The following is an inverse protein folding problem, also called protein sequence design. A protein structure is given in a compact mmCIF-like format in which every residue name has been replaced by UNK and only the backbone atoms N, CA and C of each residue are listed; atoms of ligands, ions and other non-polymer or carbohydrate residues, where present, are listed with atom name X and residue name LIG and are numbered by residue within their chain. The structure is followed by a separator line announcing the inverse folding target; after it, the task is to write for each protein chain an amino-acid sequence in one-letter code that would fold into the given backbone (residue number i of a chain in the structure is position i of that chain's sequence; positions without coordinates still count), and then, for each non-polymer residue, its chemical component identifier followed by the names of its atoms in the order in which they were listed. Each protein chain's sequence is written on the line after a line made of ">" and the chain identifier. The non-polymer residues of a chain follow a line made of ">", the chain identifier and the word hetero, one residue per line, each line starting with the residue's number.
data_IF_442860137625
#
_entry.id   IF_442860137625
#
_cell.length_a   1.000
_cell.length_b   1.000
_cell.length_c   1.000
_cell.angle_alpha   90.00
_cell.angle_beta   90.00
_cell.angle_gamma   90.00
#
_symmetry.space_group_name_H-M   'P 1'
#
loop_
_entity.id
_entity.type
_entity.pdbx_description
1 polymer ?
#
# COMPACT_ATOMS: atom_id res chain seq x y z
N UNK A 1 -25.59 -24.52 0.02
CA UNK A 1 -26.26 -24.28 1.18
C UNK A 1 -25.87 -24.93 2.56
N UNK A 2 -25.50 -26.29 2.66
CA UNK A 2 -24.85 -27.09 3.84
C UNK A 2 -23.15 -26.81 3.47
N UNK A 3 -22.05 -27.05 1.88
CA UNK A 3 -21.40 -27.05 1.03
C UNK A 3 -20.73 -25.80 1.62
N UNK A 4 -21.52 -24.44 0.95
CA UNK A 4 -20.50 -23.08 1.48
C UNK A 4 -19.98 -22.73 2.40
N UNK A 5 -21.23 -23.17 3.80
CA UNK A 5 -21.15 -22.51 5.13
C UNK A 5 -19.66 -23.51 5.26
N UNK A 6 -19.57 -24.64 5.33
CA UNK A 6 -18.52 -25.38 5.80
C UNK A 6 -17.53 -24.90 5.44
N UNK A 7 -17.24 -24.48 4.26
CA UNK A 7 -16.11 -24.25 3.52
C UNK A 7 -15.43 -22.60 4.29
N UNK A 8 -17.24 -21.68 4.14
CA UNK A 8 -15.92 -20.44 4.53
C UNK A 8 -15.80 -20.76 6.51
N UNK A 9 -16.16 -21.61 7.13
CA UNK A 9 -15.55 -21.77 8.27
C UNK A 9 -14.12 -22.48 7.92
N UNK A 10 -14.04 -23.49 7.06
CA UNK A 10 -12.70 -23.61 7.09
C UNK A 10 -11.59 -23.03 6.82
N UNK A 11 -12.13 -21.94 5.81
CA UNK A 11 -11.03 -20.73 5.17
C UNK A 11 -10.90 -19.86 6.54
N UNK A 12 -11.63 -19.81 7.45
CA UNK A 12 -11.66 -18.57 8.59
C UNK A 12 -10.40 -19.44 9.91
N UNK A 13 -10.50 -20.73 9.17
CA UNK A 13 -9.33 -21.47 10.63
C UNK A 13 -8.22 -22.15 9.59
N UNK A 14 -7.68 -22.06 8.52
CA UNK A 14 -7.07 -22.39 8.06
C UNK A 14 -5.94 -20.92 7.69
N UNK A 15 -4.89 -21.28 7.80
CA UNK A 15 -3.50 -20.32 7.20
C UNK A 15 -3.72 -20.42 5.89
N UNK A 16 -3.77 -18.80 4.96
CA UNK A 16 -4.41 -19.03 3.98
C UNK A 16 -2.98 -18.52 3.21
N UNK A 17 -2.69 -19.00 2.09
CA UNK A 17 -0.96 -18.38 1.56
C UNK A 17 -1.51 -17.34 0.73
N UNK A 18 -0.80 -16.75 -0.08
CA UNK A 18 -0.73 -15.19 -0.50
C UNK A 18 -1.84 -15.74 -2.13
N UNK A 19 -1.25 -16.72 -2.98
CA UNK A 19 -1.89 -16.97 -3.98
C UNK A 19 -3.27 -17.82 -3.67
N UNK A 20 -3.64 -18.40 -2.58
CA UNK A 20 -5.19 -18.88 -2.60
C UNK A 20 -5.93 -17.54 -1.62
N UNK A 21 -5.25 -16.60 -1.38
CA UNK A 21 -5.85 -14.99 -0.62
C UNK A 21 -6.78 -14.38 -2.04
N UNK A 22 -6.36 -14.70 -3.31
CA UNK A 22 -6.91 -13.69 -4.46
C UNK A 22 -8.12 -14.74 -5.08
N UNK A 23 -8.05 -15.80 -4.47
CA UNK A 23 -9.07 -16.88 -4.98
C UNK A 23 -10.26 -16.88 -3.87
N UNK A 24 -10.31 -16.86 -2.89
CA UNK A 24 -10.57 -16.69 -1.89
C UNK A 24 -11.80 -15.36 -1.67
N UNK A 25 -10.85 -14.47 -2.30
CA UNK A 25 -11.46 -12.62 -2.21
C UNK A 25 -12.41 -12.81 -3.26
N UNK A 26 -12.35 -13.08 -4.45
CA UNK A 26 -13.52 -13.49 -5.62
C UNK A 26 -14.18 -14.52 -5.22
N UNK A 27 -14.08 -15.34 -4.51
CA UNK A 27 -15.14 -16.33 -3.88
C UNK A 27 -16.19 -15.58 -2.94
N UNK A 28 -15.65 -14.88 -1.76
CA UNK A 28 -16.51 -14.49 -1.09
C UNK A 28 -17.17 -13.54 -1.84
N UNK A 29 -16.28 -12.93 -2.67
CA UNK A 29 -17.29 -11.43 -3.68
C UNK A 29 -18.28 -12.19 -4.42
N UNK A 30 -18.24 -13.40 -5.14
CA UNK A 30 -19.81 -14.10 -6.03
C UNK A 30 -20.09 -14.76 -5.03
N UNK A 31 -20.01 -15.38 -3.88
CA UNK A 31 -20.61 -15.76 -3.11
C UNK A 31 -21.42 -15.04 -2.10
N UNK A 32 -21.71 -13.32 -2.02
CA UNK A 32 -22.19 -11.79 -1.32
C UNK A 32 -23.16 -11.55 -2.83
N UNK A 33 -22.90 -12.36 -4.09
CA UNK A 33 -23.49 -11.11 -5.11
C UNK A 33 -25.03 -12.65 -5.32
N UNK A 34 -24.45 -13.77 -5.46
CA UNK A 34 -25.57 -14.77 -5.69
C UNK A 34 -26.52 -14.69 -4.58
N UNK A 35 -26.08 -14.20 -3.52
CA UNK A 35 -27.10 -14.45 -2.69
C UNK A 35 -27.78 -13.08 -2.18
N UNK A 36 -27.59 -11.98 -2.89
CA UNK A 36 -28.54 -11.21 -3.53
C UNK A 36 -29.52 -10.33 -3.64
N UNK A 37 -29.88 -10.15 -2.10
CA UNK A 37 -30.57 -9.36 -1.05
C UNK A 37 -30.73 -9.83 0.45
N UNK A 38 -29.95 -9.13 1.18
CA UNK A 38 -30.12 -9.77 2.97
C UNK A 38 -31.37 -9.67 3.30
N UNK A 39 -32.59 -9.27 2.74
CA UNK A 39 -33.40 -9.67 3.16
C UNK A 39 -34.13 -10.84 3.28
N UNK A 40 -33.42 -11.64 2.09
CA UNK A 40 -34.31 -13.10 2.10
C UNK A 40 -33.56 -14.19 2.71
N UNK A 41 -32.05 -13.88 3.30
CA UNK A 41 -31.53 -14.38 4.51
C UNK A 41 -32.39 -14.27 6.06
N UNK A 42 -32.13 -13.00 6.22
CA UNK A 42 -33.10 -12.18 7.50
C UNK A 42 -34.23 -12.65 7.76
N UNK A 43 -35.32 -13.25 6.70
CA UNK A 43 -36.27 -13.94 6.90
C UNK A 43 -36.27 -15.19 7.47
N UNK A 44 -35.44 -15.89 7.09
CA UNK A 44 -35.50 -17.32 7.95
C UNK A 44 -35.47 -16.99 9.56
N UNK A 45 -36.08 -16.99 10.24
CA UNK A 45 -36.42 -16.28 11.49
C UNK A 45 -35.22 -17.58 12.12
N UNK A 46 -34.06 -16.96 12.88
CA UNK A 46 -33.05 -17.85 13.50
C UNK A 46 -33.68 -18.64 14.10
N UNK A 47 -33.25 -20.37 14.39
CA UNK A 47 -33.43 -21.38 14.57
C UNK A 47 -33.07 -21.09 16.35
N UNK A 48 -34.03 -20.96 16.98
CA UNK A 48 -34.13 -20.72 18.35
C UNK A 48 -33.47 -21.86 19.26
N UNK A 49 -32.47 -22.02 18.89
CA UNK A 49 -31.48 -23.08 19.64
C UNK A 49 -30.26 -22.93 19.34
N UNK A 50 -29.17 -22.48 19.67
CA UNK A 50 -27.67 -22.28 19.49
C UNK A 50 -27.19 -21.60 18.64
N UNK A 51 -26.54 -20.69 18.84
CA UNK A 51 -25.88 -19.71 17.93
C UNK A 51 -25.14 -20.32 17.24
N UNK A 52 -25.72 -20.48 15.67
CA UNK A 52 -25.09 -20.67 14.38
C UNK A 52 -24.74 -19.04 14.02
N UNK A 53 -23.43 -18.92 13.89
CA UNK A 53 -22.86 -17.76 12.84
C UNK A 53 -23.82 -18.12 11.47
N UNK A 54 -23.82 -16.87 11.33
CA UNK A 54 -24.98 -16.66 9.51
C UNK A 54 -23.83 -16.83 8.76
N UNK A 55 -23.73 -17.27 7.27
CA UNK A 55 -23.04 -17.26 6.64
C UNK A 55 -22.40 -15.65 5.89
N UNK A 56 -23.44 -15.06 6.96
CA UNK A 56 -23.06 -13.42 6.19
C UNK A 56 -21.71 -12.69 7.24
N UNK A 57 -22.27 -13.19 8.53
CA UNK A 57 -21.39 -12.96 9.42
C UNK A 57 -19.63 -13.68 9.22
N UNK A 58 -19.86 -14.92 8.80
CA UNK A 58 -18.69 -15.53 8.22
C UNK A 58 -18.11 -14.78 7.25
N UNK A 59 -18.60 -14.34 6.34
CA UNK A 59 -18.24 -13.66 5.06
C UNK A 59 -17.77 -12.34 5.18
N UNK A 60 -18.24 -11.52 6.53
CA UNK A 60 -17.61 -10.31 6.87
C UNK A 60 -16.02 -10.86 7.19
N UNK A 61 -15.87 -11.48 7.99
CA UNK A 61 -15.07 -12.05 8.95
C UNK A 61 -13.89 -12.36 7.83
N UNK A 62 -13.95 -13.08 6.86
CA UNK A 62 -13.05 -13.45 5.68
C UNK A 62 -12.86 -12.25 5.34
N UNK A 63 -13.51 -11.50 4.69
CA UNK A 63 -13.37 -10.40 3.96
C UNK A 63 -12.22 -9.47 4.81
N UNK A 64 -12.58 -9.51 6.27
CA UNK A 64 -11.48 -8.69 7.45
C UNK A 64 -10.25 -9.57 7.28
N UNK A 65 -10.37 -10.83 7.06
CA UNK A 65 -9.14 -11.95 7.63
C UNK A 65 -8.10 -11.59 6.38
N UNK A 66 -8.53 -11.50 4.96
CA UNK A 66 -8.32 -11.44 3.70
C UNK A 66 -7.99 -10.29 3.27
N UNK A 67 -8.19 -9.05 4.08
CA UNK A 67 -7.74 -7.63 4.03
C UNK A 67 -8.58 -7.12 2.38
N UNK A 68 -9.78 -8.16 2.57
CA UNK A 68 -10.94 -7.68 0.80
C UNK A 68 -11.63 -6.00 1.87
N UNK A 69 -11.00 -5.00 1.78
CA UNK A 69 -11.80 -3.94 2.42
C UNK A 69 -13.05 -3.40 1.58
N UNK A 70 -12.59 -3.55 -0.07
CA UNK A 70 -13.58 -3.05 -0.84
C UNK A 70 -14.86 -4.06 -0.47
N UNK A 71 -14.99 -5.25 -0.51
CA UNK A 71 -15.47 -6.60 -0.21
C UNK A 71 -16.21 -6.34 1.11
N UNK A 72 -15.66 -6.19 1.93
CA UNK A 72 -16.05 -5.76 3.22
C UNK A 72 -16.86 -4.83 3.25
N UNK A 73 -16.86 -3.61 2.30
CA UNK A 73 -17.77 -2.22 2.61
C UNK A 73 -19.15 -2.71 1.53
N UNK A 74 -18.81 -3.61 0.69
CA UNK A 74 -19.83 -4.28 -0.02
C UNK A 74 -21.03 -4.96 0.81
N UNK A 75 -20.35 -5.62 1.84
CA UNK A 75 -21.42 -6.75 2.66
C UNK A 75 -21.60 -5.67 3.77
N UNK A 76 -20.93 -4.94 4.18
CA UNK A 76 -21.40 -4.38 5.36
C UNK A 76 -23.24 -3.16 5.16
N UNK A 77 -22.70 -2.63 3.67
CA UNK A 77 -23.69 -1.57 3.31
C UNK A 77 -25.12 -2.61 2.75
N UNK A 78 -24.50 -4.05 2.59
CA UNK A 78 -25.61 -4.89 1.78
C UNK A 78 -26.30 -5.37 3.08
N UNK A 79 -25.69 -5.73 4.60
CA UNK A 79 -26.14 -6.02 5.36
C UNK A 79 -27.60 -5.21 6.01
N UNK A 80 -28.03 -4.09 5.69
CA UNK A 80 -28.74 -2.61 6.15
C UNK A 80 -28.30 -2.30 7.81
N UNK A 81 -29.19 -1.74 8.53
CA UNK A 81 -28.48 -0.77 9.89
C UNK A 81 -27.71 -1.57 10.50
N UNK A 82 -28.08 -2.79 10.78
CA UNK A 82 -27.34 -3.77 12.07
C UNK A 82 -25.59 -4.21 11.49
N UNK A 83 -25.31 -4.08 10.61
CA UNK A 83 -23.91 -4.19 10.05
C UNK A 83 -23.07 -3.44 11.12
N UNK A 84 -21.74 -3.94 11.31
CA UNK A 84 -21.11 -3.51 12.12
C UNK A 84 -20.09 -2.18 11.90
N UNK A 85 -20.54 -1.52 12.20
CA UNK A 85 -20.45 -0.29 12.08
C UNK A 85 -18.67 0.51 12.28
N UNK A 86 -18.56 -0.47 13.46
CA UNK A 86 -16.69 -0.03 13.89
C UNK A 86 -16.20 -0.74 12.73
N UNK A 87 -16.31 -1.73 12.34
CA UNK A 87 -15.48 -2.76 11.12
C UNK A 87 -15.99 -1.80 9.61
N UNK A 88 -16.99 -1.38 9.48
CA UNK A 88 -17.26 -0.62 8.44
C UNK A 88 -16.43 0.63 8.29
N UNK A 89 -16.35 1.34 9.03
CA UNK A 89 -15.30 2.64 9.42
C UNK A 89 -13.68 2.45 8.88
N UNK A 90 -13.96 1.20 9.68
CA UNK A 90 -11.88 0.81 9.79
C UNK A 90 -12.00 0.38 8.28
N UNK A 91 -12.90 -0.40 7.22
CA UNK A 91 -12.65 -0.73 6.47
C UNK A 91 -12.64 0.22 5.19
N UNK A 92 -13.45 1.57 5.47
CA UNK A 92 -13.31 3.09 4.79
C UNK A 92 -11.79 3.61 5.10
N UNK A 93 -11.82 3.39 6.21
CA UNK A 93 -10.27 3.67 6.90
C UNK A 93 -9.12 3.30 6.10
N UNK A 94 -9.10 2.30 5.69
CA UNK A 94 -8.39 1.15 4.78
C UNK A 94 -7.79 1.57 3.94
N UNK A 95 -9.18 1.99 2.57
CA UNK A 95 -9.55 2.68 1.63
C UNK A 95 -9.36 4.24 1.41
N UNK A 96 -8.28 4.62 2.36
CA UNK A 96 -8.52 6.22 2.61
C UNK A 96 -9.88 6.83 2.51
N UNK A 97 -11.07 6.12 2.56
CA UNK A 97 -12.10 7.62 2.53
C UNK A 97 -12.32 7.82 4.26
N UNK A 98 -12.02 8.82 4.27
CA UNK A 98 -11.67 9.80 5.85
C UNK A 98 -13.00 10.02 6.05
N UNK A 99 -13.87 10.37 5.33
CA UNK A 99 -14.84 10.61 5.61
C UNK A 99 -16.24 10.12 6.14
N UNK A 100 -16.04 8.61 4.96
CA UNK A 100 -16.75 7.88 5.05
C UNK A 100 -16.63 7.14 6.68
N UNK A 101 -15.30 6.98 7.31
CA UNK A 101 -15.25 6.15 7.91
C UNK A 101 -15.20 6.59 9.09
N UNK A 102 -15.67 8.54 9.29
CA UNK A 102 -16.07 9.36 9.96
C UNK A 102 -17.81 9.44 10.12
N UNK A 103 -17.99 9.58 9.46
CA UNK A 103 -19.65 9.28 9.43
C UNK A 103 -20.30 7.97 9.69
N UNK A 104 -19.60 6.44 9.65
CA UNK A 104 -19.94 5.78 10.45
C UNK A 104 -19.34 5.43 11.79
N UNK A 105 -18.49 6.10 12.43
CA UNK A 105 -18.20 6.61 13.89
C UNK A 105 -18.75 7.28 14.14
N UNK A 106 -19.77 8.35 13.45
CA UNK A 106 -20.73 8.92 14.59
C UNK A 106 -21.84 8.32 14.31
N UNK A 107 -22.33 7.74 13.41
CA UNK A 107 -23.80 6.84 13.71
C UNK A 107 -23.43 5.72 14.43
N UNK A 108 -22.13 5.32 14.48
CA UNK A 108 -22.13 4.10 15.89
C UNK A 108 -21.98 4.97 17.12
N UNK A 109 -21.82 6.30 17.74
CA UNK A 109 -21.82 7.07 18.70
C UNK A 109 -23.20 7.37 19.19
N UNK A 110 -24.08 7.72 17.93
CA UNK A 110 -25.32 7.70 18.31
C UNK A 110 -26.28 7.02 18.58
N UNK A 111 -25.95 5.38 17.94
CA UNK A 111 -26.94 4.21 18.41
C UNK A 111 -26.09 3.49 19.52
N UNK A 112 -25.03 3.86 19.84
CA UNK A 112 -24.49 3.17 20.85
C UNK A 112 -23.58 3.66 21.78
N UNK A 113 -24.29 4.93 22.87
CA UNK A 113 -23.38 6.04 23.13
C UNK A 113 -22.11 5.25 24.17
N UNK A 114 -22.34 4.14 25.15
CA UNK A 114 -21.49 3.57 25.48
C UNK A 114 -20.43 2.36 24.65
N UNK A 115 -19.74 2.92 23.59
CA UNK A 115 -18.71 2.34 22.94
C UNK A 115 -17.87 1.68 23.51
N UNK A 116 -17.41 -0.13 22.87
CA UNK A 116 -16.82 -0.82 23.63
C UNK A 116 -15.48 -0.21 22.88
N UNK A 117 -14.39 -0.35 23.94
CA UNK A 117 -13.18 -0.45 24.07
C UNK A 117 -12.11 -0.64 22.42
N UNK A 118 -12.57 -1.50 21.93
CA UNK A 118 -12.17 -2.08 20.64
C UNK A 118 -12.39 -0.85 19.62
N UNK A 119 -13.82 -0.45 19.17
CA UNK A 119 -14.30 0.79 18.61
C UNK A 119 -13.58 2.17 19.11
N UNK A 120 -13.44 2.54 20.70
CA UNK A 120 -12.41 3.50 20.99
C UNK A 120 -11.04 3.84 19.96
N UNK A 121 -10.23 2.55 19.98
CA UNK A 121 -8.98 2.10 19.00
C UNK A 121 -9.34 3.16 17.56
N UNK A 122 -10.37 2.37 16.95
CA UNK A 122 -11.27 2.20 15.71
C UNK A 122 -10.86 4.47 15.46
N UNK A 123 -12.04 4.91 16.12
CA UNK A 123 -12.28 6.45 16.42
C UNK A 123 -11.47 6.88 16.82
N UNK A 124 -10.55 6.68 17.56
CA UNK A 124 -9.46 7.62 17.86
C UNK A 124 -8.25 7.63 16.77
N UNK A 125 -7.94 6.55 16.20
CA UNK A 125 -7.34 6.39 14.96
C UNK A 125 -7.92 7.14 13.76
N UNK A 126 -9.26 7.52 13.28
CA UNK A 126 -9.90 7.78 12.31
C UNK A 126 -9.61 9.70 12.81
N UNK A 127 -9.96 9.67 13.71
CA UNK A 127 -9.64 10.94 14.74
C UNK A 127 -8.56 11.91 14.40
N UNK A 128 -7.66 11.17 14.48
CA UNK A 128 -5.94 11.39 14.71
C UNK A 128 -5.84 12.17 13.11
N UNK A 129 -5.79 10.29 12.32
CA UNK A 129 -5.65 10.38 10.66
C UNK A 129 -6.54 12.21 9.81
N UNK A 130 -7.41 12.42 9.96
CA UNK A 130 -8.57 13.38 9.39
C UNK A 130 -7.41 14.44 9.82
N UNK A 131 -6.81 15.35 10.84
CA UNK A 131 -5.69 16.32 10.91
C UNK A 131 -4.82 16.18 10.21
N UNK A 132 -4.33 15.25 9.56
CA UNK A 132 -2.94 14.89 9.10
C UNK A 132 -3.25 14.28 7.79
N UNK A 133 -4.34 14.05 7.52
CA UNK A 133 -4.12 13.08 6.39
C UNK A 133 -4.37 14.29 4.78
N UNK A 134 -3.42 13.61 3.87
CA UNK A 134 -3.80 13.85 2.52
C UNK A 134 -3.76 13.00 1.51
N UNK A 135 -4.44 12.37 0.65
CA UNK A 135 -4.30 11.29 -0.72
C UNK A 135 -4.26 12.19 -1.67
N UNK A 136 -3.14 11.31 -2.37
CA UNK A 136 -2.59 11.69 -3.97
C UNK A 136 -3.81 10.99 -4.95
N UNK A 137 -3.72 11.30 -5.65
CA UNK A 137 -4.63 10.48 -6.97
C UNK A 137 -3.54 10.25 -8.35
N UNK A 138 -3.88 8.73 -8.93
CA UNK A 138 -3.02 8.85 -9.67
C UNK A 138 -4.12 8.73 -11.18
N UNK A 139 -3.40 8.30 -12.34
CA UNK A 139 -4.22 8.53 -13.62
C UNK A 139 -5.47 7.27 -13.79
N UNK A 140 -4.51 6.22 -13.34
CA UNK A 140 -5.37 4.91 -13.00
C UNK A 140 -6.32 4.32 -12.24
N UNK A 141 -6.81 6.01 -11.19
CA UNK A 141 -7.26 6.30 -9.88
C UNK A 141 -7.18 5.13 -8.95
N UNK A 142 -5.75 4.84 -8.58
CA UNK A 142 -5.36 4.65 -7.58
C UNK A 142 -4.89 5.52 -6.38
N UNK A 143 -5.24 5.58 -5.12
CA UNK A 143 -4.77 6.35 -4.07
C UNK A 143 -3.98 5.69 -3.57
N UNK A 144 -2.96 7.16 -3.03
CA UNK A 144 -1.73 6.93 -2.55
C UNK A 144 -1.87 8.13 -0.88
N UNK A 145 -1.56 7.14 -0.06
CA UNK A 145 -2.10 8.04 1.38
C UNK A 145 -0.49 7.63 2.39
N UNK A 146 -0.43 8.49 3.01
CA UNK A 146 0.79 7.81 3.81
C UNK A 146 0.99 6.22 4.79
N UNK A 147 1.91 5.56 4.55
CA UNK A 147 1.11 4.26 5.23
C UNK A 147 1.53 4.28 6.60
N UNK A 148 0.53 3.47 7.15
CA UNK A 148 0.03 3.81 8.75
C UNK A 148 0.44 2.73 9.15
N UNK A 149 0.56 2.71 10.63
CA UNK A 149 0.91 1.17 11.33
C UNK A 149 -0.29 0.31 11.41
N UNK A 150 -1.56 0.67 10.94
CA UNK A 150 -2.51 0.09 10.84
C UNK A 150 -2.52 -1.14 9.78
N UNK A 151 -1.63 -0.07 8.09
CA UNK A 151 -1.15 -1.19 7.52
C UNK A 151 -0.26 -2.76 7.66
N UNK A 152 -0.22 -2.70 8.48
CA UNK A 152 1.20 -3.76 8.52
C UNK A 152 0.11 -5.53 8.24
N UNK A 153 -1.17 -5.02 8.63
CA UNK A 153 -2.10 -6.98 8.00
C UNK A 153 -1.77 -7.13 6.51
N UNK A 154 -2.48 -5.64 5.54
CA UNK A 154 -2.21 -5.69 4.27
C UNK A 154 -1.19 -5.30 3.58
N UNK A 155 -0.13 -4.59 4.12
CA UNK A 155 1.39 -4.96 3.83
C UNK A 155 2.05 -6.14 3.70
N UNK A 156 1.80 -7.23 4.48
CA UNK A 156 2.01 -8.80 5.25
C UNK A 156 1.43 -9.21 3.80
N UNK A 157 0.35 -9.24 3.47
CA UNK A 157 0.28 -10.15 2.03
C UNK A 157 0.61 -9.46 0.85
N UNK A 158 1.59 -8.23 0.36
CA UNK A 158 1.78 -8.35 -0.51
C UNK A 158 3.28 -8.02 -0.45
N UNK A 159 3.95 -7.76 0.46
CA UNK A 159 4.90 -7.86 0.49
C UNK A 159 5.71 -9.51 0.75
N UNK A 160 7.08 -9.73 0.38
CA UNK A 160 7.41 -10.95 -0.04
C UNK A 160 9.04 -10.72 0.04
N UNK A 161 9.78 -11.75 0.15
CA UNK A 161 11.59 -12.20 0.24
C UNK A 161 11.73 -11.80 -0.89
N UNK A 162 11.40 -11.89 -2.55
CA UNK A 162 11.37 -11.26 -3.63
C UNK A 162 11.20 -10.14 -3.88
N UNK A 163 10.62 -9.16 -3.39
CA UNK A 163 10.00 -7.84 -2.97
C UNK A 163 11.22 -7.44 -2.39
N UNK A 164 11.59 -7.74 -1.05
CA UNK A 164 13.12 -7.12 -0.64
C UNK A 164 14.01 -7.43 -1.29
N UNK A 165 14.52 -8.66 -1.71
CA UNK A 165 15.66 -8.62 -2.58
C UNK A 165 15.79 -7.84 -3.98
N UNK A 166 14.63 -7.30 -4.45
CA UNK A 166 14.76 -7.11 -5.52
C UNK A 166 14.34 -4.97 -5.11
N UNK A 167 13.89 -4.92 -4.35
CA UNK A 167 14.23 -3.68 -3.94
C UNK A 167 15.32 -3.14 -3.20
N UNK A 168 16.16 -3.58 -2.17
CA UNK A 168 17.09 -3.23 -1.56
C UNK A 168 16.27 -2.88 -0.37
N UNK A 169 15.16 -3.61 0.38
CA UNK A 169 14.26 -3.29 1.56
C UNK A 169 14.43 -4.03 2.58
N UNK A 170 13.87 -3.87 3.63
CA UNK A 170 14.60 -4.61 5.17
C UNK A 170 13.70 -6.01 4.84
N UNK A 171 14.27 -7.32 5.57
CA UNK A 171 13.49 -8.40 5.86
C UNK A 171 13.17 -8.26 7.06
N UNK A 172 11.88 -8.23 7.12
CA UNK A 172 11.03 -8.13 8.33
C UNK A 172 11.12 -9.28 9.36
N UNK A 173 11.42 -9.58 9.58
CA UNK A 173 11.78 -10.40 11.06
C UNK A 173 10.51 -10.76 12.00
N UNK A 174 9.84 -9.62 12.36
CA UNK A 174 8.45 -9.57 13.06
C UNK A 174 7.85 -7.96 12.84
N UNK A 175 6.62 -8.22 13.29
CA UNK A 175 5.48 -6.79 13.02
C UNK A 175 6.39 -6.04 13.56
N UNK A 176 6.56 -6.35 15.06
CA UNK A 176 8.06 -4.99 15.87
C UNK A 176 8.64 -4.29 15.24
N UNK A 177 9.59 -5.26 14.39
CA UNK A 177 10.37 -5.00 13.71
C UNK A 177 9.83 -3.72 12.34
N UNK A 178 9.11 -4.01 11.70
CA UNK A 178 8.32 -3.01 10.48
C UNK A 178 7.67 -2.12 11.61
N UNK A 179 7.06 -2.20 12.53
CA UNK A 179 6.71 -0.94 13.23
C UNK A 179 7.87 -0.18 13.73
N UNK A 180 8.73 -0.67 13.81
CA UNK A 180 10.38 0.46 14.14
C UNK A 180 10.82 1.20 12.72
N UNK A 181 10.65 0.20 11.75
CA UNK A 181 10.80 0.54 10.82
C UNK A 181 10.01 2.09 10.09
N UNK A 182 8.61 1.72 10.15
CA UNK A 182 8.18 2.49 9.82
C UNK A 182 8.10 3.73 10.44
N UNK A 183 8.24 3.85 12.27
CA UNK A 183 8.46 4.81 12.16
C UNK A 183 9.78 5.79 12.63
N UNK A 184 11.00 5.23 12.31
CA UNK A 184 12.31 5.72 11.24
C UNK A 184 11.67 6.70 10.66
N UNK A 185 11.26 5.98 9.35
CA UNK A 185 10.92 6.19 8.55
C UNK A 185 9.69 7.69 8.32
N UNK A 186 8.77 7.44 9.19
CA UNK A 186 8.03 8.82 9.34
C UNK A 186 8.88 10.22 10.74
N UNK A 187 9.85 9.45 11.27
CA UNK A 187 10.83 10.51 12.02
C UNK A 187 11.21 11.45 11.16
N UNK A 188 12.36 11.12 10.13
CA UNK A 188 12.62 11.83 9.15
C UNK A 188 12.06 12.46 8.10
N UNK A 189 11.90 13.72 8.14
CA UNK A 189 10.90 14.61 7.53
C UNK A 189 11.13 14.56 5.83
N UNK A 190 12.67 13.86 5.62
CA UNK A 190 12.94 14.22 4.38
C UNK A 190 12.43 12.74 3.66
N UNK A 191 11.85 11.89 4.32
CA UNK A 191 11.08 10.61 4.18
C UNK A 191 9.66 10.19 3.95
N UNK A 192 9.45 9.90 2.73
CA UNK A 192 7.88 9.98 2.62
C UNK A 192 7.50 8.51 2.17
N UNK A 193 6.94 7.66 2.84
CA UNK A 193 5.98 6.57 2.32
C UNK A 193 4.70 6.47 2.24
N UNK A 194 4.50 6.05 1.20
CA UNK A 194 2.88 5.72 0.98
C UNK A 194 2.40 4.44 0.35
N UNK A 195 1.49 4.23 1.01
CA UNK A 195 0.56 3.09 0.81
C UNK A 195 -0.46 3.47 -0.65
N UNK A 196 -0.21 1.99 -1.53
CA UNK A 196 -0.57 2.26 -2.79
C UNK A 196 -1.95 1.63 -3.13
N UNK A 197 -3.18 2.01 -3.03
CA UNK A 197 -4.74 1.60 -2.82
C UNK A 197 -5.32 1.25 -4.11
N UNK A 198 -5.28 0.35 -4.26
CA UNK A 198 -6.46 -0.31 -5.38
C UNK A 198 -7.83 0.01 -5.41
N UNK A 199 -9.07 0.93 -5.73
CA UNK A 199 -10.35 0.95 -5.63
C UNK A 199 -10.92 -0.71 -5.46
N UNK A 200 -10.64 -1.22 -6.13
CA UNK A 200 -11.10 -2.73 -6.17
C UNK A 200 -10.75 -3.98 -5.55
N UNK A 201 -9.28 -3.41 -5.28
CA UNK A 201 -8.56 -4.41 -4.19
C UNK A 201 -7.62 -3.97 -2.90
N UNK A 202 -8.03 -2.82 -2.29
CA UNK A 202 -7.69 -2.44 -1.25
C UNK A 202 -5.70 -2.10 -1.55
N UNK A 203 -4.90 -2.28 -0.53
CA UNK A 203 -3.31 -2.23 -0.64
C UNK A 203 -3.02 -3.16 -1.57
N UNK A 204 -1.87 -2.48 -2.66
CA UNK A 204 -1.65 -3.30 -3.73
C UNK A 204 0.16 -2.71 -3.58
N UNK A 205 0.78 -2.06 -2.79
CA UNK A 205 2.13 -1.74 -2.76
C UNK A 205 2.23 -0.76 -2.03
N UNK A 206 3.65 -0.08 -1.96
CA UNK A 206 4.15 0.85 -1.58
C UNK A 206 4.89 1.66 -2.70
N UNK A 207 5.19 2.84 -2.38
CA UNK A 207 6.07 4.32 -2.79
C UNK A 207 6.35 4.70 -2.44
N UNK A 208 8.23 5.01 -2.41
CA UNK A 208 8.52 6.03 -0.82
C UNK A 208 9.64 6.85 -2.00
N UNK A 209 9.80 7.83 -0.81
CA UNK A 209 10.56 9.27 -1.55
C UNK A 209 11.35 9.59 -0.35
N UNK A 210 12.75 9.87 -0.53
CA UNK A 210 13.43 10.96 0.31
C UNK A 210 13.94 12.00 -0.40
N UNK A 211 13.83 12.94 0.19
CA UNK A 211 14.09 14.46 -0.58
C UNK A 211 15.07 15.19 0.31
N UNK A 212 16.35 15.38 -0.77
CA UNK A 212 17.21 16.47 -0.17
C UNK A 212 17.35 17.50 -1.35
N UNK A 213 16.58 18.95 -0.11
CA UNK A 213 17.09 20.25 -1.25
C UNK A 213 16.09 19.99 -2.68
N UNK A 214 16.85 20.66 -3.55
CA UNK A 214 15.74 19.78 -4.93
C UNK A 214 16.08 18.93 -5.22
N UNK A 215 16.74 17.84 -5.13
CA UNK A 215 16.98 16.19 -5.18
C UNK A 215 16.07 15.04 -4.80
N UNK A 216 15.46 14.46 -5.28
CA UNK A 216 14.52 13.80 -5.16
C UNK A 216 15.18 11.89 -5.34
N UNK A 217 15.24 10.90 -4.80
CA UNK A 217 15.21 9.19 -4.58
C UNK A 217 14.09 8.98 -4.62
N UNK A 218 13.77 7.99 -5.48
CA UNK A 218 12.39 7.09 -4.81
C UNK A 218 12.75 5.71 -5.32
N UNK A 219 11.65 4.90 -4.92
CA UNK A 219 11.76 3.33 -5.03
C UNK A 219 9.93 3.13 -4.76
N UNK A 220 9.63 2.43 -5.56
CA UNK A 220 8.60 1.80 -5.31
C UNK A 220 8.51 0.15 -4.74
N UNK A 221 7.08 -0.63 -4.28
CA UNK A 221 6.90 -1.87 -5.02
C UNK A 221 5.56 -2.22 -5.20
N UNK A 222 5.15 -3.45 -5.86
CA UNK A 222 3.52 -3.86 -6.62
C UNK A 222 3.90 -5.16 -5.87
N UNK A 223 2.88 -5.90 -5.12
CA UNK A 223 2.23 -7.30 -4.77
C UNK A 223 2.35 -7.51 -6.33
N UNK A 224 2.73 -8.91 -6.04
CA UNK A 224 2.98 -10.15 -7.32
C UNK A 224 1.93 -10.18 -7.89
N UNK A 225 0.27 -10.23 -7.66
CA UNK A 225 -1.10 -10.36 -8.43
C UNK A 225 -1.03 -8.94 -9.17
N UNK A 226 -0.29 -8.19 -8.66
CA UNK A 226 -0.67 -6.61 -9.37
C UNK A 226 0.39 -5.85 -10.40
N UNK A 227 1.30 -6.64 -10.26
CA UNK A 227 3.27 -6.47 -11.49
C UNK A 227 1.94 -6.59 -12.78
N UNK A 228 3.05 -6.21 -13.67
CA UNK A 228 2.84 -5.93 -14.93
C UNK A 228 1.88 -4.86 -15.88
N UNK A 229 0.74 -4.54 -14.80
CA UNK A 229 -0.29 -3.89 -15.00
C UNK A 229 -0.05 -1.88 -14.95
N UNK A 230 1.41 -1.68 -14.86
CA UNK A 230 1.59 -0.43 -14.83
C UNK A 230 1.40 0.53 -13.76
N UNK A 231 0.86 -0.09 -12.54
CA UNK A 231 0.62 0.56 -11.52
C UNK A 231 1.75 1.25 -10.67
N UNK A 232 2.71 0.50 -10.77
CA UNK A 232 3.85 0.87 -9.92
C UNK A 232 4.22 2.27 -10.42
N UNK A 233 4.64 2.58 -11.85
CA UNK A 233 5.17 3.66 -12.37
C UNK A 233 3.82 4.99 -12.06
N UNK A 234 3.01 4.31 -12.36
CA UNK A 234 1.98 5.47 -12.04
C UNK A 234 1.21 6.03 -10.79
N UNK A 235 1.67 4.89 -9.84
CA UNK A 235 1.95 5.74 -8.24
C UNK A 235 3.40 6.80 -8.14
N UNK A 236 4.12 6.04 -8.82
CA UNK A 236 6.13 6.63 -8.54
C UNK A 236 5.67 8.27 -9.59
N UNK A 237 5.18 7.98 -10.61
CA UNK A 237 4.82 9.37 -11.36
C UNK A 237 3.77 10.56 -9.89
N UNK A 238 2.69 10.11 -9.78
CA UNK A 238 1.68 10.90 -8.72
C UNK A 238 2.24 11.48 -7.85
N UNK A 239 3.76 10.35 -7.01
CA UNK A 239 4.13 11.04 -5.90
C UNK A 239 5.46 11.87 -5.77
N UNK A 240 5.82 11.37 -7.44
CA UNK A 240 7.05 12.38 -7.77
C UNK A 240 6.78 14.17 -8.21
N UNK A 241 5.55 13.93 -8.63
CA UNK A 241 4.54 15.09 -9.04
C UNK A 241 4.45 15.92 -8.30
N UNK A 242 3.58 15.23 -6.47
CA UNK A 242 3.29 15.62 -5.78
C UNK A 242 4.81 16.08 -4.79
N UNK A 243 5.70 15.54 -5.49
CA UNK A 243 6.92 16.40 -4.70
C UNK A 243 7.60 17.19 -5.79
N UNK A 244 7.47 17.35 -6.04
CA UNK A 244 7.90 18.14 -7.48
C UNK A 244 7.03 20.09 -7.12
N UNK A 245 5.71 20.06 -6.51
CA UNK A 245 4.66 20.94 -6.57
C UNK A 245 4.76 21.44 -5.04
N UNK A 246 4.60 20.49 -3.98
CA UNK A 246 5.27 20.94 -2.55
C UNK A 246 6.56 20.72 -2.02
N UNK A 247 7.67 19.80 -2.45
CA UNK A 247 8.59 19.74 -1.69
C UNK A 247 9.42 20.89 -2.88
N UNK A 248 9.27 21.34 -4.24
CA UNK A 248 10.21 21.72 -4.81
C UNK A 248 11.40 20.46 -5.47
N UNK A 249 11.16 19.39 -5.82
CA UNK A 249 12.35 18.75 -5.92
C UNK A 249 12.48 19.30 -8.06
N UNK A 250 13.02 19.39 -8.28
CA UNK A 250 13.54 19.54 -9.43
C UNK A 250 14.21 18.31 -10.57
N UNK A 251 14.85 17.46 -9.44
CA UNK A 251 16.04 16.32 -10.19
C UNK A 251 15.56 14.85 -9.40
N UNK A 252 15.29 13.98 -9.88
CA UNK A 252 14.61 12.36 -9.56
C UNK A 252 16.08 11.95 -9.99
N UNK A 253 16.30 10.47 -9.09
CA UNK A 253 17.15 9.73 -9.08
C UNK A 253 16.97 8.51 -8.26
N UNK A 254 17.06 7.66 -9.65
CA UNK A 254 16.84 6.03 -8.68
C UNK A 254 18.08 5.33 -9.11
N UNK A 255 18.03 4.19 -8.64
CA UNK A 255 18.87 2.61 -8.65
C UNK A 255 18.21 1.84 -9.29
N UNK A 256 18.66 1.15 -10.12
CA UNK A 256 17.70 -0.60 -10.38
C UNK A 256 18.81 -1.16 -10.37
N UNK A 257 18.73 -2.41 -9.89
CA UNK A 257 19.78 -4.16 -10.47
C UNK A 257 19.83 -4.14 -12.01
N UNK A 258 20.94 -4.73 -12.07
CA UNK A 258 21.15 -4.83 -13.63
C UNK A 258 20.22 -6.28 -14.75
N UNK A 259 20.04 -7.15 -13.71
CA UNK A 259 18.84 -8.10 -13.48
C UNK A 259 17.44 -7.65 -13.38
N UNK A 260 16.94 -7.15 -12.69
CA UNK A 260 15.54 -6.20 -12.51
C UNK A 260 14.67 -5.38 -13.78
N UNK A 261 14.76 -6.60 -14.90
CA UNK A 261 14.17 -5.98 -16.10
C UNK A 261 12.98 -5.35 -16.24
N UNK A 262 11.62 -5.67 -15.15
CA UNK A 262 10.66 -5.90 -15.17
C UNK A 262 10.96 -3.82 -14.47
N UNK A 263 11.71 -3.41 -13.64
CA UNK A 263 11.77 -2.59 -13.32
C UNK A 263 12.69 -1.25 -14.17
N UNK A 264 13.45 -1.90 -15.04
CA UNK A 264 14.53 -1.24 -15.58
C UNK A 264 13.54 -0.84 -16.87
N UNK A 265 12.54 -1.51 -17.43
CA UNK A 265 11.38 -1.04 -18.58
C UNK A 265 10.60 -0.09 -17.92
N UNK A 266 9.85 -0.26 -16.55
CA UNK A 266 9.50 0.90 -16.08
C UNK A 266 9.62 2.21 -15.57
N UNK A 267 11.16 2.12 -15.28
CA UNK A 267 11.47 3.33 -15.01
C UNK A 267 12.13 3.98 -16.38
N UNK A 268 12.67 4.07 -17.37
CA UNK A 268 12.33 4.05 -19.12
C UNK A 268 11.37 4.72 -19.19
N UNK A 269 9.82 4.14 -18.95
CA UNK A 269 8.37 4.25 -18.78
C UNK A 269 8.23 5.29 -18.49
N UNK A 270 8.58 6.26 -17.22
CA UNK A 270 9.03 7.12 -16.36
C UNK A 270 9.68 8.00 -17.01
N UNK A 271 10.36 8.05 -18.01
CA UNK A 271 11.12 8.93 -18.59
C UNK A 271 12.85 9.02 -18.24
N UNK A 272 13.31 8.25 -17.20
CA UNK A 272 14.24 8.39 -16.46
C UNK A 272 15.27 7.71 -17.41
N UNK A 273 16.63 8.54 -17.66
CA UNK A 273 17.59 8.20 -18.28
C UNK A 273 19.08 7.29 -18.05
N UNK A 274 19.39 6.33 -18.33
CA UNK A 274 20.79 5.77 -17.55
C UNK A 274 21.35 7.04 -17.85
N UNK A 275 22.74 6.98 -16.34
CA UNK A 275 23.71 7.79 -16.09
C UNK A 275 24.63 7.40 -16.38
N UNK A 276 25.72 8.03 -17.14
CA UNK A 276 27.11 8.09 -17.33
C UNK A 276 28.23 7.78 -16.78
N UNK A 277 27.13 7.13 -15.28
CA UNK A 277 28.17 6.20 -14.17
C UNK A 277 27.78 5.27 -13.78
N UNK A 278 28.68 4.53 -12.84
CA UNK A 278 28.37 2.98 -12.49
C UNK A 278 28.48 3.54 -10.65
N UNK A 279 27.86 2.16 -9.78
CA UNK A 279 28.78 2.54 -7.88
C UNK A 279 29.79 1.64 -8.41
N UNK A 280 30.51 2.03 -7.18
CA UNK A 280 31.66 0.96 -7.00
C UNK A 280 31.03 -0.61 -6.78
N UNK A 281 32.24 -1.08 -6.94
CA UNK A 281 32.19 -2.68 -6.18
C UNK A 281 31.89 -2.43 -4.88
N UNK A 282 31.09 -3.21 -3.73
CA UNK A 282 30.46 -4.28 -4.53
C UNK A 282 28.52 -4.11 -5.17
N UNK A 283 28.52 -2.80 -5.44
CA UNK A 283 27.24 -2.38 -5.95
C UNK A 283 27.10 -2.43 -7.43
N UNK A 284 28.14 -2.47 -7.92
CA UNK A 284 28.71 -2.23 -9.65
C UNK A 284 27.53 -3.37 -10.21
N UNK A 285 26.14 -3.63 -9.87
CA UNK A 285 25.33 -4.59 -10.27
C UNK A 285 24.06 -3.38 -10.48
N UNK A 286 24.22 -1.95 -10.21
CA UNK A 286 22.83 -1.36 -10.27
C UNK A 286 23.13 -0.55 -10.88
N UNK A 287 22.74 0.07 -11.94
CA UNK A 287 22.31 1.04 -13.03
C UNK A 287 21.49 2.22 -12.45
N UNK A 288 22.11 3.50 -12.66
CA UNK A 288 21.86 4.86 -11.68
C UNK A 288 20.97 5.04 -13.77
N UNK A 289 19.97 6.22 -12.78
CA UNK A 289 19.10 6.67 -13.58
C UNK A 289 18.60 8.16 -13.00
N UNK A 290 18.88 8.94 -13.96
CA UNK A 290 18.17 10.10 -14.01
C UNK A 290 17.33 10.65 -14.33
N UNK A 291 16.15 11.70 -13.48
CA UNK A 291 14.93 12.31 -14.38
C UNK A 291 15.13 13.94 -14.19
N UNK A 292 15.70 14.55 -15.34
CA UNK A 292 16.12 15.66 -14.92
C UNK A 292 16.25 16.53 -16.06
N UNK A 293 15.67 18.15 -16.36
CA UNK A 293 16.23 18.88 -17.02
C UNK A 293 17.92 19.65 -17.66
N UNK A 294 18.82 19.10 -16.49
CA UNK A 294 20.19 19.09 -16.56
C UNK A 294 20.13 17.63 -17.64
N UNK A 295 21.13 18.90 -18.92
CA UNK A 295 21.59 17.88 -20.14
C UNK A 295 23.07 17.18 -20.04
N UNK A 296 24.26 18.24 -18.99
CA UNK A 296 25.42 17.31 -19.19
C UNK A 296 25.40 16.93 -17.92
N UNK A 297 26.13 15.23 -18.02
CA UNK A 297 26.44 14.75 -17.14
C UNK A 297 27.44 14.82 -15.95
N UNK A 298 28.48 15.84 -16.08
CA UNK A 298 28.72 16.24 -15.20
C UNK A 298 27.89 16.99 -14.19
N UNK A 299 27.18 17.57 -14.53
CA UNK A 299 26.08 18.46 -13.39
C UNK A 299 25.86 17.10 -12.35
N UNK A 300 25.03 16.73 -13.73
CA UNK A 300 23.84 14.99 -13.19
C UNK A 300 25.11 14.27 -12.07
N UNK A 301 26.14 14.07 -12.40
CA UNK A 301 27.27 12.70 -11.68
C UNK A 301 27.76 13.76 -9.93
N UNK A 302 27.59 15.32 -10.33
CA UNK A 302 27.96 16.12 -9.09
C UNK A 302 26.72 15.99 -7.64
N UNK A 303 25.45 16.26 -8.68
CA UNK A 303 24.24 16.45 -7.87
C UNK A 303 24.31 15.29 -6.83
N UNK A 304 24.28 13.66 -8.05
CA UNK A 304 23.84 12.63 -7.33
C UNK A 304 24.79 12.13 -5.88
N UNK A 305 26.27 12.58 -6.28
CA UNK A 305 27.26 12.52 -5.44
C UNK A 305 26.78 13.22 -3.96
N UNK A 306 26.40 14.53 -4.41
CA UNK A 306 26.10 14.91 -3.20
C UNK A 306 24.61 14.51 -2.31
N UNK A 307 23.99 13.99 -3.22
CA UNK A 307 22.54 13.42 -2.93
C UNK A 307 23.02 12.37 -2.04
N UNK A 308 24.11 11.07 -2.35
CA UNK A 308 24.60 10.00 -2.23
C UNK A 308 25.08 10.47 -0.60
N UNK A 309 25.81 11.88 -0.35
CA UNK A 309 26.23 12.21 1.03
C UNK A 309 25.31 12.51 1.95
N UNK A 310 24.16 13.29 1.38
CA UNK A 310 23.25 13.90 2.33
C UNK A 310 22.20 12.82 2.35
N UNK A 311 22.10 11.54 1.54
CA UNK A 311 21.50 10.38 2.24
C UNK A 311 22.65 9.66 3.41
N UNK A 312 23.24 9.50 3.24
CA UNK A 312 24.43 8.64 4.68
C UNK A 312 25.10 7.97 3.47
N UNK A 313 24.85 7.79 2.39
CA UNK A 313 25.02 6.30 1.79
C UNK A 313 26.84 6.06 1.48
N UNK A 314 27.35 4.70 1.54
CA UNK A 314 28.86 4.77 1.49
C UNK A 314 28.80 4.37 0.24
N UNK A 315 28.16 4.97 -0.84
CA UNK A 315 28.38 4.21 -1.71
C UNK A 315 29.49 5.18 -3.02
N UNK A 316 30.42 4.96 -3.45
CA UNK A 316 31.29 5.15 -4.21
C UNK A 316 31.06 5.53 -5.86
N UNK A 317 30.67 6.76 -6.36
CA UNK A 317 30.30 6.75 -7.87
C UNK A 317 31.71 6.60 -8.75
N UNK A 318 31.89 6.14 -9.32
CA UNK A 318 32.54 5.78 -10.88
C UNK A 318 31.89 6.55 -12.00
N UNK A 319 32.54 7.74 -12.73
CA UNK A 319 32.74 7.94 -13.83
C UNK A 319 32.54 7.02 -15.10
N UNK A 320 32.54 6.38 -15.98
CA UNK A 320 32.39 5.93 -17.16
C UNK A 320 33.85 6.73 -17.88
N UNK A 321 34.28 5.64 -18.96
CA UNK A 321 35.81 6.26 -19.03
C UNK A 321 35.61 7.26 -20.30
N UNK A 322 35.84 8.80 -20.43
CA UNK A 322 35.32 9.30 -21.63
C UNK A 322 33.87 10.02 -21.57
N UNK A 323 33.24 9.90 -20.03
CA UNK A 323 31.87 10.20 -20.57
C UNK A 323 32.49 11.58 -20.34
N UNK A 324 33.21 12.37 -19.64
CA UNK A 324 33.16 13.34 -18.65
C UNK A 324 34.15 14.88 -19.71
N UNK A 325 34.66 13.72 -20.50
CA UNK A 325 35.72 14.94 -21.39
C UNK A 325 34.91 15.91 -22.34
N UNK A 326 35.37 17.18 -21.67
CA UNK A 326 34.86 18.53 -22.37
C UNK A 326 35.06 18.92 -23.53
#
# INVERSE_FOLDING_TARGET
>A
MPADHALLQQALQQPVSALQRLELMLFVRETAQLHGQPQQLFKQKPPTSSAQENDWSLLCQLCHKLCDWPGLIQLLAASGDSGDMALCALAHLRMGQWYEAEQQLQRLRIAKPNIETSHLEVAATVSNLLLHSFCLHSDQGLLLRPLQAFDLSDFCWQYSTDIAERCNLPDFESDRHWHHWLSESQADPRQWVFAIIHPAFGFIGSVALEIHNDNGFFYYWIGADFQGQGFGPDAARSAMHWAADTQGVQHWFAKVYDHNWPSLKAIQQLGFQPMACSLACPFDNEVLFSLSDITCQVGLFDRLQQLMVDMDCDYQLVPWAGAFIR
#
